data_IF_836911862648
#
_entry.id   IF_836911862648
#
_cell.length_a   1.000
_cell.length_b   1.000
_cell.length_c   1.000
_cell.angle_alpha   90.00
_cell.angle_beta   90.00
_cell.angle_gamma   90.00
#
_symmetry.space_group_name_H-M   'P 1'
#
loop_
_entity.id
_entity.type
_entity.pdbx_description
1 polymer ?
#
# COMPACT_ATOMS: atom_id res chain seq x y z
N UNK A 1 -6.06 6.70 -6.36
CA UNK A 1 -5.64 7.27 -5.36
C UNK A 1 -6.19 8.26 -4.30
N UNK A 2 -6.42 8.26 -3.57
CA UNK A 2 -6.39 9.55 -1.95
C UNK A 2 -4.75 9.67 -1.77
N UNK A 3 -4.50 11.05 -2.52
CA UNK A 3 -2.62 11.64 -2.06
C UNK A 3 -2.74 12.23 -0.48
N UNK A 4 -1.83 11.34 0.17
CA UNK A 4 -2.13 11.38 1.85
C UNK A 4 -0.29 12.31 1.61
N UNK A 5 -0.52 13.16 2.08
CA UNK A 5 0.75 14.01 2.51
C UNK A 5 1.71 12.65 3.87
N UNK A 6 2.58 13.19 3.78
CA UNK A 6 3.74 12.75 4.84
C UNK A 6 3.23 13.27 5.87
N UNK A 7 3.15 14.95 6.59
CA UNK A 7 2.32 15.47 7.55
C UNK A 7 1.52 14.71 8.07
N UNK A 8 0.34 14.48 7.30
CA UNK A 8 -1.23 13.05 7.56
C UNK A 8 -0.10 11.89 8.25
N UNK A 9 1.00 11.26 7.34
CA UNK A 9 1.45 9.98 8.10
C UNK A 9 2.17 10.44 9.56
N UNK A 10 2.67 11.05 9.75
CA UNK A 10 4.21 11.09 10.69
C UNK A 10 2.99 10.99 12.21
N UNK A 11 1.85 12.10 12.02
CA UNK A 11 1.18 12.26 13.48
C UNK A 11 0.43 10.56 13.74
N UNK A 12 0.25 9.57 12.71
CA UNK A 12 -0.47 8.39 13.07
C UNK A 12 0.18 7.78 13.95
N UNK A 13 -1.05 7.13 14.70
CA UNK A 13 -0.15 6.18 15.58
C UNK A 13 0.27 5.44 14.84
N UNK A 14 1.29 4.59 15.44
CA UNK A 14 2.34 3.28 14.22
C UNK A 14 1.50 2.38 14.10
N UNK A 15 -0.15 1.90 14.69
CA UNK A 15 -0.88 0.73 14.23
C UNK A 15 -1.76 1.51 13.46
N UNK A 16 -1.85 2.18 13.45
CA UNK A 16 -3.08 2.98 12.28
C UNK A 16 -2.12 2.82 10.73
N UNK A 17 -0.88 3.24 10.99
CA UNK A 17 -0.38 3.40 9.75
C UNK A 17 0.25 2.17 9.82
N UNK A 18 0.32 0.83 10.41
CA UNK A 18 0.18 -0.81 10.18
C UNK A 18 -1.04 -1.18 9.22
N UNK A 19 -1.87 -0.30 9.71
CA UNK A 19 -3.37 -0.90 9.50
C UNK A 19 -3.73 -0.43 8.30
N UNK A 20 -3.45 0.77 7.81
CA UNK A 20 -3.28 1.46 6.26
C UNK A 20 -2.59 0.73 5.67
N UNK A 21 -1.22 0.59 5.51
CA UNK A 21 -0.34 -0.10 4.36
C UNK A 21 -0.97 -1.36 4.46
N UNK A 22 -1.33 -2.45 5.45
CA UNK A 22 -1.82 -3.51 4.98
C UNK A 22 -3.37 -3.79 4.48
N UNK A 23 -4.54 -2.66 4.70
CA UNK A 23 -5.28 -2.46 4.11
C UNK A 23 -4.90 -1.98 2.33
N UNK A 24 -4.63 -1.22 1.57
CA UNK A 24 -4.16 -0.69 0.77
C UNK A 24 -2.82 -1.76 0.30
N UNK A 25 -1.79 -2.52 0.62
CA UNK A 25 -1.42 -3.63 0.03
C UNK A 25 -2.34 -4.83 -0.55
N UNK A 26 -3.55 -4.82 0.65
CA UNK A 26 -4.28 -6.01 -0.10
C UNK A 26 -5.13 -5.65 -0.96
N UNK A 27 -5.32 -4.81 -0.55
CA UNK A 27 -6.69 -3.93 -2.35
C UNK A 27 -5.53 -4.44 -3.21
N UNK A 28 -4.76 -4.06 -3.46
CA UNK A 28 -3.61 -3.93 -4.69
C UNK A 28 -3.62 -5.36 -4.91
N UNK A 29 -2.90 -6.36 -4.36
CA UNK A 29 -3.54 -7.56 -4.13
C UNK A 29 -4.15 -8.46 -4.81
N UNK A 30 -5.42 -7.94 -4.47
CA UNK A 30 -6.71 -8.65 -4.72
C UNK A 30 -7.34 -7.82 -4.90
N UNK A 31 -7.48 -6.96 -6.02
CA UNK A 31 -8.42 -6.10 -6.67
C UNK A 31 -9.97 -6.44 -6.56
N UNK A 32 -10.01 -7.57 -7.17
CA UNK A 32 -10.84 -8.95 -7.30
C UNK A 32 -11.54 -9.54 -6.01
N UNK A 33 -11.52 -9.69 -4.59
CA UNK A 33 -11.00 -11.18 -4.18
C UNK A 33 -11.80 -11.97 -4.08
N UNK A 34 -12.73 -12.03 -5.04
CA UNK A 34 -13.42 -13.35 -5.26
C UNK A 34 -13.36 -14.03 -6.62
N UNK A 35 -12.40 -13.43 -7.34
CA UNK A 35 -12.11 -13.90 -8.96
C UNK A 35 -10.60 -14.31 -8.19
N UNK A 36 -10.66 -16.09 -8.63
CA UNK A 36 -9.59 -16.42 -8.72
C UNK A 36 -8.36 -16.49 -9.55
N UNK A 37 -7.14 -16.58 -9.39
CA UNK A 37 -5.94 -15.89 -9.11
C UNK A 37 -5.84 -16.70 -11.30
N UNK A 38 -5.96 -18.17 -11.39
CA UNK A 38 -6.12 -18.53 -12.40
C UNK A 38 -6.77 -17.63 -13.79
N UNK A 39 -7.94 -17.22 -13.36
CA UNK A 39 -8.83 -16.54 -13.99
C UNK A 39 -7.99 -14.76 -14.49
N UNK A 40 -7.20 -14.62 -13.75
CA UNK A 40 -6.47 -13.49 -14.00
C UNK A 40 -5.67 -13.03 -15.28
N UNK A 41 -5.68 -12.36 -16.18
CA UNK A 41 -4.64 -13.05 -16.96
C UNK A 41 -3.44 -11.99 -17.38
N UNK A 42 -2.93 -12.41 -17.79
CA UNK A 42 -1.07 -12.01 -17.82
C UNK A 42 -0.69 -10.33 -17.36
N UNK A 43 -1.52 -9.85 -18.21
CA UNK A 43 -1.21 -8.63 -18.41
C UNK A 43 -1.80 -7.82 -17.61
N UNK A 44 -2.87 -8.31 -16.61
CA UNK A 44 -3.61 -7.61 -15.72
C UNK A 44 -3.01 -8.28 -14.65
N UNK A 45 -2.24 -9.53 -14.42
CA UNK A 45 -0.78 -9.66 -13.04
C UNK A 45 -0.06 -8.56 -13.61
N UNK A 46 0.20 -8.33 -14.11
CA UNK A 46 1.58 -7.21 -14.77
C UNK A 46 1.18 -5.99 -14.09
N UNK A 47 -0.17 -5.47 -14.44
CA UNK A 47 -0.76 -4.07 -14.23
C UNK A 47 -0.63 -4.49 -12.32
N UNK A 48 -1.31 -6.03 -11.86
CA UNK A 48 -1.48 -5.60 -10.15
C UNK A 48 0.24 -5.71 -9.60
N UNK A 49 1.40 -6.23 -10.45
CA UNK A 49 2.70 -6.18 -10.05
C UNK A 49 2.86 -4.76 -10.10
N UNK A 50 2.95 -3.65 -11.06
CA UNK A 50 3.33 -2.43 -10.99
C UNK A 50 2.61 -1.81 -9.95
N UNK A 51 1.17 -1.68 -9.52
CA UNK A 51 0.26 -0.96 -8.70
C UNK A 51 0.89 -1.27 -7.12
N UNK A 52 1.30 -2.67 -6.83
CA UNK A 52 2.32 -3.10 -5.88
C UNK A 52 3.43 -2.65 -5.64
N UNK A 53 3.95 -2.42 -6.24
CA UNK A 53 5.77 -2.08 -6.44
C UNK A 53 5.50 -0.37 -5.97
N UNK A 54 4.29 0.38 -6.80
CA UNK A 54 4.16 1.79 -6.34
C UNK A 54 3.88 1.87 -4.86
N UNK A 55 2.72 0.87 -4.38
CA UNK A 55 2.50 1.15 -2.83
C UNK A 55 3.47 0.70 -2.57
N UNK A 56 4.28 0.17 -2.41
CA UNK A 56 5.27 -0.40 -1.76
C UNK A 56 6.61 0.81 -1.53
N UNK A 57 7.09 1.38 -2.62
CA UNK A 57 7.98 2.62 -2.82
C UNK A 57 7.28 3.63 -1.85
N UNK A 58 6.14 4.05 -1.59
CA UNK A 58 5.15 4.96 -1.15
C UNK A 58 5.48 4.48 0.41
N UNK A 59 4.82 3.07 0.85
CA UNK A 59 4.72 2.79 1.85
C UNK A 59 6.53 2.72 2.76
N UNK A 60 7.50 2.36 1.63
CA UNK A 60 8.93 2.97 2.47
C UNK A 60 8.90 3.96 2.71
N UNK A 61 8.76 5.38 1.92
CA UNK A 61 8.74 6.71 2.21
C UNK A 61 8.29 6.65 3.24
N UNK A 62 7.14 7.02 3.61
CA UNK A 62 5.91 6.95 4.49
C UNK A 62 6.27 6.40 6.23
N UNK A 63 6.99 5.21 6.36
CA UNK A 63 8.02 4.88 7.02
C UNK A 63 8.85 5.15 7.75
N UNK A 64 9.69 6.06 6.20
CA UNK A 64 10.99 6.47 7.02
C UNK A 64 10.70 8.08 8.04
N UNK A 65 9.47 8.52 7.17
CA UNK A 65 9.15 9.53 7.88
C UNK A 65 8.93 9.73 8.99
N UNK A 66 7.61 8.61 9.16
CA UNK A 66 7.09 8.31 11.01
C UNK A 66 8.47 8.15 11.48
N UNK A 67 9.18 7.23 11.38
CA UNK A 67 10.42 6.92 12.37
C UNK A 67 11.38 7.80 12.73
N UNK A 68 11.56 8.93 11.32
CA UNK A 68 12.10 9.89 11.86
C UNK A 68 11.76 10.69 12.69
N UNK A 69 10.32 11.40 12.44
CA UNK A 69 9.00 11.96 13.78
C UNK A 69 9.21 11.41 14.74
N UNK A 70 9.21 10.03 15.15
CA UNK A 70 8.64 9.06 16.23
C UNK A 70 9.71 8.46 16.91
N UNK A 71 11.01 8.81 16.55
CA UNK A 71 12.02 8.13 17.21
C UNK A 71 12.65 8.90 18.37
#
# INVERSE_FOLDING_TARGET
MVERTLEEVVVMKRRDLARLHANEMNAALFPEPERHDDAIADEEKAEIQVTVAEIRERHRQELAAWVEANS
#
